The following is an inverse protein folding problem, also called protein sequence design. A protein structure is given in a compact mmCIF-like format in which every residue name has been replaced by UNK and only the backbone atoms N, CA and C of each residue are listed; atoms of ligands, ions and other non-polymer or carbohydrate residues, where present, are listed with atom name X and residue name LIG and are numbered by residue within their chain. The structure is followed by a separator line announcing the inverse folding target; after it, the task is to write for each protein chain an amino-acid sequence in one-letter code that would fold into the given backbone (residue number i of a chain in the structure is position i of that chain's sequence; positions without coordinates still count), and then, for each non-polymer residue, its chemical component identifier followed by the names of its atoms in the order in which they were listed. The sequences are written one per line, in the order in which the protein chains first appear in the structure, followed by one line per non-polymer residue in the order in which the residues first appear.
data_IF_034657267101
#
_entry.id   IF_034657267101
#
_cell.length_a   1.000
_cell.length_b   1.000
_cell.length_c   1.000
_cell.angle_alpha   90.00
_cell.angle_beta   90.00
_cell.angle_gamma   90.00
#
_symmetry.space_group_name_H-M   'P 1'
#
loop_
_entity.id
_entity.type
_entity.pdbx_description
1 polymer ?
#
# COMPACT_ATOMS: atom_id res chain seq x y z
N UNK A 1 1.41 -17.90 31.83
CA UNK A 1 0.83 -18.11 30.21
C UNK A 1 -0.25 -17.30 29.77
N UNK A 2 -0.85 -16.13 30.43
CA UNK A 2 -2.35 -15.45 30.30
C UNK A 2 -2.13 -14.07 29.66
N UNK A 3 -0.90 -12.84 29.48
CA UNK A 3 -0.84 -11.57 29.52
C UNK A 3 -0.83 -11.84 27.37
N UNK A 4 0.23 -12.33 26.52
CA UNK A 4 0.57 -12.34 25.40
C UNK A 4 -0.50 -12.85 24.50
N UNK A 5 -1.82 -13.26 24.88
CA UNK A 5 -3.20 -13.38 24.35
C UNK A 5 -3.99 -12.22 23.93
N UNK A 6 -3.86 -11.06 25.11
CA UNK A 6 -4.55 -9.98 25.11
C UNK A 6 -4.57 -9.30 23.75
N UNK A 7 -5.28 -8.61 23.39
CA UNK A 7 -5.38 -7.99 22.02
C UNK A 7 -4.85 -6.60 22.16
N UNK A 8 -4.68 -6.11 23.24
CA UNK A 8 -4.41 -4.81 23.33
C UNK A 8 -2.81 -4.92 23.60
N UNK A 9 -2.29 -6.09 24.45
CA UNK A 9 -0.70 -6.19 24.64
C UNK A 9 -0.14 -6.42 23.15
N UNK A 10 -0.79 -6.68 22.19
CA UNK A 10 -0.46 -7.42 21.11
C UNK A 10 -0.03 -6.25 20.05
N UNK A 11 -1.42 -5.02 20.38
CA UNK A 11 -1.22 -3.93 19.40
C UNK A 11 -0.29 -2.94 20.13
N UNK A 12 -0.30 -2.86 21.06
CA UNK A 12 0.86 -1.81 21.92
C UNK A 12 2.30 -2.62 21.45
N UNK A 13 2.44 -3.90 21.61
CA UNK A 13 3.51 -4.26 21.29
C UNK A 13 3.79 -4.13 19.30
N UNK A 14 2.82 -4.44 18.44
CA UNK A 14 2.98 -3.54 17.24
C UNK A 14 3.40 -1.97 17.14
N UNK A 15 2.70 -1.18 18.20
CA UNK A 15 3.03 0.06 18.06
C UNK A 15 4.54 0.74 18.59
N UNK A 16 4.83 -0.19 19.63
CA UNK A 16 6.15 0.07 19.95
C UNK A 16 7.39 -0.32 19.29
N UNK A 17 6.99 -1.41 18.65
CA UNK A 17 8.14 -2.04 17.44
C UNK A 17 8.61 -0.80 16.54
N UNK A 18 7.23 -0.37 15.61
CA UNK A 18 7.13 1.10 14.74
C UNK A 18 7.82 2.21 15.25
N UNK A 19 7.63 2.64 16.23
CA UNK A 19 8.14 3.96 16.99
C UNK A 19 9.63 3.08 16.94
N UNK A 20 9.95 2.15 17.74
CA UNK A 20 11.34 2.03 18.26
C UNK A 20 12.17 1.63 16.43
N UNK A 21 11.52 1.13 15.40
CA UNK A 21 11.73 1.19 13.78
C UNK A 21 12.44 2.25 13.39
N UNK A 22 11.69 3.35 13.50
CA UNK A 22 11.60 4.78 12.90
C UNK A 22 12.20 5.67 13.86
N UNK A 23 12.76 5.17 15.76
CA UNK A 23 13.69 6.24 16.45
C UNK A 23 15.25 6.43 15.96
N UNK A 24 15.49 7.81 16.17
CA UNK A 24 16.79 7.90 15.43
C UNK A 24 17.33 7.93 14.54
N UNK A 25 16.31 7.71 13.24
CA UNK A 25 16.82 7.40 11.81
C UNK A 25 17.43 6.14 11.88
N UNK A 26 16.77 5.35 12.36
CA UNK A 26 16.23 3.92 12.25
C UNK A 26 17.34 2.85 13.29
N UNK A 27 18.32 3.87 14.21
CA UNK A 27 19.35 3.75 14.73
C UNK A 27 18.98 2.39 15.38
N UNK A 28 17.94 2.37 16.41
CA UNK A 28 17.87 1.26 17.25
C UNK A 28 17.22 -0.15 16.72
N UNK A 29 16.88 0.31 15.04
CA UNK A 29 16.60 -0.97 14.88
C UNK A 29 17.69 -1.77 14.20
N UNK A 30 18.88 -0.89 13.26
CA UNK A 30 19.94 -1.19 13.23
C UNK A 30 21.04 -1.69 14.20
N UNK A 31 21.11 -1.32 15.48
CA UNK A 31 21.58 -2.08 16.91
C UNK A 31 20.97 -3.32 16.69
N UNK A 32 20.11 -3.69 16.08
CA UNK A 32 19.58 -5.05 16.52
C UNK A 32 20.73 -5.97 15.82
N UNK A 33 20.78 -7.16 16.06
CA UNK A 33 21.53 -8.15 15.82
C UNK A 33 20.51 -8.83 14.21
N UNK A 34 21.41 -9.02 13.11
CA UNK A 34 20.92 -9.44 11.98
C UNK A 34 19.73 -10.49 11.80
N UNK A 35 20.29 -11.33 12.32
CA UNK A 35 19.49 -12.76 13.10
C UNK A 35 18.38 -12.34 13.13
N UNK A 36 17.70 -11.30 14.60
CA UNK A 36 16.73 -10.92 15.38
C UNK A 36 15.84 -10.38 13.82
N UNK A 37 16.55 -9.18 13.63
CA UNK A 37 16.10 -8.42 12.12
C UNK A 37 15.32 -9.33 10.96
N UNK A 38 15.80 -10.72 10.48
CA UNK A 38 15.82 -11.44 9.67
C UNK A 38 14.69 -12.30 10.44
N UNK A 39 15.04 -12.93 11.35
CA UNK A 39 13.20 -13.49 12.25
C UNK A 39 12.20 -12.52 12.32
N UNK A 40 12.33 -11.42 12.67
CA UNK A 40 10.92 -10.09 12.80
C UNK A 40 10.65 -10.00 11.45
N UNK A 41 11.28 -10.30 10.09
CA UNK A 41 10.57 -10.14 9.10
C UNK A 41 10.55 -11.50 8.27
N UNK A 42 10.67 -12.19 8.81
CA UNK A 42 10.37 -13.58 8.45
C UNK A 42 8.56 -14.21 8.90
N UNK A 43 8.89 -13.41 10.10
CA UNK A 43 7.33 -14.05 11.05
C UNK A 43 6.52 -13.01 11.13
N UNK A 44 6.75 -11.78 10.48
CA UNK A 44 5.99 -10.89 10.91
C UNK A 44 4.50 -11.08 9.59
N UNK A 45 4.63 -11.36 8.17
CA UNK A 45 4.01 -11.63 7.67
C UNK A 45 2.90 -13.03 7.95
N UNK A 46 3.17 -13.67 8.47
CA UNK A 46 2.40 -15.00 9.52
C UNK A 46 1.29 -14.18 9.98
N UNK A 47 2.00 -13.15 11.53
CA UNK A 47 1.21 -12.59 12.25
C UNK A 47 0.59 -11.42 11.62
N UNK A 48 0.46 -10.99 10.34
CA UNK A 48 -0.43 -10.04 10.18
C UNK A 48 -1.82 -10.77 9.44
N UNK A 49 -1.50 -11.85 8.63
CA UNK A 49 -2.44 -12.52 7.74
C UNK A 49 -3.10 -12.88 9.25
N UNK A 50 -2.74 -14.16 9.97
CA UNK A 50 -2.92 -14.88 11.46
C UNK A 50 -4.18 -13.74 11.93
N UNK A 51 -4.44 -12.60 12.04
CA UNK A 51 -4.40 -11.69 13.31
C UNK A 51 -5.86 -11.07 13.02
N UNK A 52 -7.00 -12.25 13.82
CA UNK A 52 -8.50 -11.57 13.19
C UNK A 52 -8.82 -10.32 14.21
N UNK A 53 -7.94 -9.37 14.65
CA UNK A 53 -8.70 -8.08 15.75
C UNK A 53 -8.29 -7.12 14.35
N UNK A 54 -8.92 -6.04 13.94
CA UNK A 54 -8.50 -5.59 13.00
C UNK A 54 -7.47 -4.42 13.49
N UNK A 55 -8.14 -4.13 14.69
CA UNK A 55 -6.32 -2.76 15.62
C UNK A 55 -5.74 -3.26 15.43
N UNK A 56 -5.33 -4.51 15.44
CA UNK A 56 -3.96 -5.47 16.14
C UNK A 56 -3.32 -5.44 14.47
N UNK A 57 -4.19 -5.84 13.41
CA UNK A 57 -3.76 -6.31 12.63
C UNK A 57 -3.43 -5.03 11.83
N UNK A 58 -3.98 -3.65 11.90
CA UNK A 58 -3.28 -2.50 11.42
C UNK A 58 -2.34 -2.14 12.31
N UNK A 59 -1.89 -2.23 13.05
CA UNK A 59 -0.72 -1.98 13.95
C UNK A 59 0.34 -2.69 13.69
N UNK A 60 -0.09 -4.14 13.31
CA UNK A 60 1.13 -5.13 13.06
C UNK A 60 1.48 -4.76 11.53
N UNK A 61 0.46 -4.51 10.18
CA UNK A 61 0.92 -3.70 8.81
C UNK A 61 1.81 -2.31 9.15
N UNK A 62 1.49 -1.75 10.25
CA UNK A 62 2.02 -0.17 10.19
C UNK A 62 3.70 -0.73 10.76
N UNK A 63 3.74 -1.59 11.58
CA UNK A 63 4.99 -1.65 12.12
C UNK A 63 6.02 -2.28 10.90
N UNK A 64 5.16 -3.44 9.74
CA UNK A 64 5.59 -4.20 8.77
C UNK A 64 6.18 -3.17 7.54
N UNK A 65 5.42 -2.03 7.69
CA UNK A 65 5.64 -0.88 6.56
C UNK A 65 6.74 0.04 6.98
N UNK A 66 7.16 -0.36 8.54
CA UNK A 66 8.21 0.89 8.62
C UNK A 66 9.15 -0.17 8.30
N UNK A 67 9.76 -1.55 8.88
CA UNK A 67 10.59 -1.83 8.74
C UNK A 67 10.67 -2.06 7.10
N UNK A 68 9.95 -2.37 6.01
CA UNK A 68 9.96 -2.46 4.59
C UNK A 68 10.55 -1.11 4.20
N UNK A 69 10.08 -0.24 4.48
CA UNK A 69 10.81 1.01 4.12
C UNK A 69 11.93 1.49 4.30
N UNK A 70 12.60 0.94 5.33
CA UNK A 70 13.82 0.73 5.64
C UNK A 70 14.86 -0.05 5.16
N UNK A 71 14.20 -1.82 4.76
CA UNK A 71 15.08 -2.79 4.10
C UNK A 71 15.05 -2.89 2.97
N UNK A 72 13.81 -2.56 2.16
CA UNK A 72 13.74 -2.71 0.63
C UNK A 72 14.64 -1.69 -0.08
N UNK A 73 15.04 -0.06 0.21
CA UNK A 73 16.03 0.25 -0.33
C UNK A 73 17.50 -0.81 0.00
N UNK A 74 17.62 -1.00 0.54
CA UNK A 74 19.04 -2.23 1.21
C UNK A 74 18.91 -3.66 0.33
N UNK A 75 18.03 -3.89 -0.28
CA UNK A 75 17.66 -5.52 -0.61
C UNK A 75 17.64 -6.64 -0.09
N UNK A 76 17.16 -5.61 1.63
CA UNK A 76 17.50 -6.44 2.55
C UNK A 76 15.99 -7.81 2.98
N UNK A 77 14.84 -7.36 2.17
CA UNK A 77 13.68 -8.26 2.52
C UNK A 77 13.39 -8.67 1.07
N UNK A 78 13.42 -9.14 0.06
CA UNK A 78 13.60 -9.53 -1.34
C UNK A 78 12.00 -10.38 -1.22
N UNK A 79 11.97 -11.16 -0.41
CA UNK A 79 10.60 -12.02 -0.15
C UNK A 79 9.11 -11.02 0.06
N UNK A 80 9.22 -9.90 0.46
CA UNK A 80 7.97 -9.17 0.97
C UNK A 80 7.27 -8.72 -0.29
N UNK A 81 7.70 -7.94 -1.80
CA UNK A 81 6.52 -7.99 -2.49
C UNK A 81 5.76 -9.16 -2.81
N UNK A 82 6.21 -10.18 -3.24
CA UNK A 82 5.91 -11.58 -3.32
C UNK A 82 4.83 -11.81 -2.47
N UNK A 83 4.56 -11.82 -1.13
CA UNK A 83 4.00 -11.63 -0.32
C UNK A 83 2.62 -10.79 -0.65
N UNK A 84 3.26 -9.64 -0.40
CA UNK A 84 2.06 -8.37 -0.54
C UNK A 84 1.01 -8.84 -1.75
N UNK A 85 1.40 -9.24 -3.52
CA UNK A 85 1.24 -9.49 -4.50
C UNK A 85 -0.30 -10.79 -3.76
N UNK A 86 0.53 -11.45 -3.55
CA UNK A 86 -0.45 -12.68 -2.82
C UNK A 86 -1.56 -12.37 -1.96
N UNK A 87 -1.19 -11.30 -0.84
CA UNK A 87 -2.21 -10.88 0.11
C UNK A 87 -2.73 -10.02 -1.12
N UNK A 88 -2.65 -9.35 -1.51
CA UNK A 88 -4.01 -8.19 -2.56
C UNK A 88 -4.88 -9.62 -3.25
N UNK A 89 -4.50 -10.84 -3.85
CA UNK A 89 -5.34 -11.53 -4.59
C UNK A 89 -5.70 -12.54 -3.68
N UNK A 90 -5.59 -12.61 -2.24
CA UNK A 90 -6.40 -13.40 -1.33
C UNK A 90 -7.76 -13.62 -1.70
N UNK A 91 -8.74 -14.60 -1.25
CA UNK A 91 -9.81 -14.67 -1.07
C UNK A 91 -10.67 -13.91 0.29
N UNK A 92 -9.93 -13.55 1.34
CA UNK A 92 -10.16 -12.97 2.34
C UNK A 92 -10.02 -11.67 2.14
N UNK A 93 -10.82 -10.59 2.37
CA UNK A 93 -11.07 -9.47 2.68
C UNK A 93 -9.70 -8.67 2.88
N UNK A 94 -9.95 -8.85 4.66
CA UNK A 94 -8.92 -8.22 5.40
C UNK A 94 -7.38 -8.90 4.82
N UNK A 95 -6.95 -10.34 4.43
CA UNK A 95 -5.80 -10.02 3.73
C UNK A 95 -5.34 -9.06 2.33
N UNK A 96 -6.48 -8.99 1.77
CA UNK A 96 -6.23 -7.63 0.44
C UNK A 96 -6.30 -6.30 1.18
N UNK A 97 -6.88 -5.82 2.23
CA UNK A 97 -6.87 -5.04 2.88
C UNK A 97 -5.28 -4.64 3.69
N UNK A 98 -4.78 -5.28 4.20
CA UNK A 98 -3.53 -5.90 4.47
C UNK A 98 -2.55 -5.66 3.53
N UNK A 99 -2.42 -6.06 2.35
CA UNK A 99 -1.90 -5.88 1.40
C UNK A 99 -1.69 -5.17 0.39
N UNK A 100 -3.01 -4.46 0.20
CA UNK A 100 -3.02 -3.01 -0.13
C UNK A 100 -2.48 -1.71 0.78
N UNK A 101 -2.09 -1.95 2.15
CA UNK A 101 -1.83 -1.16 3.13
C UNK A 101 -0.21 -1.00 3.03
N UNK A 102 -0.27 -2.19 3.12
CA UNK A 102 1.41 -2.03 3.56
C UNK A 102 1.70 -1.64 1.72
N UNK A 103 1.43 -2.49 0.70
CA UNK A 103 1.59 -1.91 -0.81
C UNK A 103 1.69 -0.13 -1.05
N UNK A 104 0.64 0.57 -0.38
CA UNK A 104 0.79 2.11 -0.33
C UNK A 104 1.61 2.80 0.36
N UNK A 105 1.88 2.01 1.48
CA UNK A 105 2.66 2.92 2.90
C UNK A 105 4.55 2.57 1.62
N UNK A 106 4.71 1.69 0.79
CA UNK A 106 6.24 1.28 0.45
C UNK A 106 6.39 1.69 -1.03
N UNK A 107 4.99 2.04 -1.43
CA UNK A 107 5.02 2.60 -2.69
C UNK A 107 6.28 3.43 -3.24
N UNK A 108 6.02 4.63 -2.68
CA UNK A 108 6.74 6.12 -2.66
C UNK A 108 8.68 5.53 -2.76
N UNK A 109 8.53 4.43 -1.82
CA UNK A 109 9.84 4.01 -1.28
C UNK A 109 10.39 2.86 -2.79
N UNK A 110 9.45 2.25 -3.05
CA UNK A 110 9.89 1.27 -4.15
C UNK A 110 9.84 1.98 -5.62
N UNK A 111 8.89 3.00 -6.09
CA UNK A 111 8.90 3.50 -7.45
C UNK A 111 10.09 4.57 -7.37
N UNK A 112 10.63 5.37 -6.70
CA UNK A 112 12.09 5.88 -6.76
C UNK A 112 13.09 4.87 -6.89
N UNK A 113 13.14 3.54 -6.91
CA UNK A 113 14.10 2.72 -6.43
C UNK A 113 14.51 1.71 -8.56
N UNK A 114 15.48 2.24 -8.80
CA UNK A 114 15.95 1.67 -10.42
C UNK A 114 15.46 -0.01 -10.45
N UNK A 115 15.74 -0.67 -9.68
CA UNK A 115 15.14 -1.95 -9.50
C UNK A 115 13.85 -2.99 -9.24
N UNK A 116 12.93 -1.70 -8.87
CA UNK A 116 11.21 -1.75 -9.01
C UNK A 116 10.46 -1.07 -10.35
N UNK A 117 11.28 -0.31 -10.92
CA UNK A 117 11.16 0.07 -12.37
C UNK A 117 10.46 -0.44 -13.23
N UNK A 118 10.91 -1.68 -13.38
CA UNK A 118 10.34 -3.46 -14.20
C UNK A 118 9.04 -3.40 -13.88
N UNK A 119 8.64 -3.39 -12.92
CA UNK A 119 7.38 -4.45 -12.22
C UNK A 119 6.37 -3.13 -12.05
N UNK A 120 6.65 -1.76 -12.44
CA UNK A 120 5.74 -0.49 -12.50
C UNK A 120 4.00 -1.08 -13.63
N UNK A 121 4.73 -1.99 -14.58
CA UNK A 121 3.45 -2.56 -15.34
C UNK A 121 2.56 -3.26 -14.44
N UNK A 122 3.24 -4.29 -13.39
CA UNK A 122 2.34 -5.38 -13.10
C UNK A 122 1.89 -4.87 -12.14
N UNK A 123 2.08 -3.57 -11.51
CA UNK A 123 1.60 -3.22 -9.65
C UNK A 123 0.15 -2.43 -10.72
N UNK A 124 0.48 -1.38 -11.95
CA UNK A 124 -0.77 -1.11 -12.92
C UNK A 124 -1.62 -1.76 -12.95
N UNK A 125 -1.53 -3.44 -13.28
CA UNK A 125 -2.45 -4.30 -13.19
C UNK A 125 -3.13 -5.08 -12.32
N UNK A 126 -2.29 -4.97 -10.78
CA UNK A 126 -2.33 -5.50 -9.64
C UNK A 126 -3.99 -4.23 -9.29
N UNK A 127 -3.36 -3.13 -9.18
CA UNK A 127 -4.25 -1.92 -8.78
C UNK A 127 -5.72 -1.90 -9.76
N UNK A 128 -5.58 -1.80 -10.60
CA UNK A 128 -7.05 -2.30 -11.67
C UNK A 128 -7.50 -3.24 -11.39
N UNK A 129 -6.87 -4.41 -11.05
CA UNK A 129 -8.11 -5.57 -10.14
C UNK A 129 -8.62 -5.07 -9.03
N UNK A 130 -7.52 -4.57 -8.16
CA UNK A 130 -7.63 -4.31 -6.74
C UNK A 130 -8.89 -2.81 -6.60
N UNK A 131 -9.21 -2.46 -7.27
CA UNK A 131 -10.11 -1.01 -8.07
C UNK A 131 -11.83 -1.43 -8.30
N UNK A 132 -11.37 -2.64 -8.40
CA UNK A 132 -12.75 -3.48 -8.21
C UNK A 132 -13.19 -4.30 -7.34
N UNK A 133 -11.94 -4.42 -6.38
CA UNK A 133 -12.55 -5.61 -5.19
C UNK A 133 -13.60 -5.81 -4.59
N UNK A 134 -14.56 -7.21 -4.61
CA UNK A 134 -15.69 -6.99 -4.49
C UNK A 134 -16.57 -6.59 -3.36
N UNK A 135 -15.56 -6.83 -2.55
CA UNK A 135 -16.29 -6.67 -0.87
C UNK A 135 -15.47 -5.89 -0.09
N UNK A 136 -14.40 -5.09 -0.59
CA UNK A 136 -13.95 -4.02 1.02
C UNK A 136 -13.81 -3.05 0.26
N UNK A 137 -14.61 -1.76 0.52
CA UNK A 137 -14.66 -0.24 -0.06
C UNK A 137 -13.36 0.31 0.58
N UNK A 138 -12.43 -0.32 1.83
CA UNK A 138 -11.43 0.45 2.20
C UNK A 138 -9.83 -0.07 0.95
N UNK A 139 -10.13 -1.38 0.46
CA UNK A 139 -9.14 -1.80 -0.15
C UNK A 139 -9.56 -1.03 -1.93
N UNK A 140 -10.67 -0.60 -2.55
CA UNK A 140 -11.12 0.01 -3.29
C UNK A 140 -10.31 1.25 -2.85
N UNK A 141 -10.64 2.13 -1.91
CA UNK A 141 -9.99 3.26 -1.29
C UNK A 141 -8.49 3.46 -1.53
N UNK A 142 -7.84 2.73 -1.19
CA UNK A 142 -6.63 2.43 -0.72
C UNK A 142 -5.94 2.17 -2.20
N UNK A 143 -6.59 1.28 -2.78
CA UNK A 143 -6.02 1.26 -4.10
C UNK A 143 -6.26 2.91 -5.47
N UNK A 144 -6.96 3.55 -5.23
CA UNK A 144 -6.68 4.74 -5.99
C UNK A 144 -5.34 5.60 -5.13
N UNK A 145 -5.81 5.70 -3.72
CA UNK A 145 -4.14 6.31 -3.53
C UNK A 145 -2.63 5.62 -3.95
N UNK A 146 -2.73 4.31 -4.23
CA UNK A 146 -1.61 3.73 -5.18
C UNK A 146 -1.58 3.99 -6.50
N UNK A 147 -2.65 4.21 -6.81
CA UNK A 147 -2.84 4.44 -8.71
C UNK A 147 -2.01 6.13 -8.23
N UNK A 148 -2.45 7.08 -7.41
CA UNK A 148 -2.30 8.38 -7.59
C UNK A 148 -0.83 8.60 -6.83
N UNK A 149 -0.27 7.89 -5.89
CA UNK A 149 1.46 7.63 -5.95
C UNK A 149 2.00 7.22 -7.26
N UNK A 150 1.32 6.31 -8.08
CA UNK A 150 1.90 5.65 -9.02
C UNK A 150 1.77 6.74 -10.55
N UNK A 151 0.69 7.66 -10.79
CA UNK A 151 0.63 8.89 -11.38
C UNK A 151 1.44 9.80 -11.70
N UNK A 152 2.12 10.07 -10.32
CA UNK A 152 2.96 11.25 -10.01
C UNK A 152 4.56 11.01 -10.99
N UNK A 153 4.45 9.63 -11.30
CA UNK A 153 5.90 9.23 -12.23
C UNK A 153 6.07 8.82 -14.05
N UNK A 154 4.62 8.95 -13.98
CA UNK A 154 4.40 8.40 -15.36
C UNK A 154 4.87 9.87 -15.63
N UNK A 155 5.61 9.55 -17.61
CA UNK A 155 6.02 10.56 -18.17
C UNK A 155 4.82 10.87 -19.46
N UNK A 156 4.61 12.22 -19.70
CA UNK A 156 3.92 12.19 -21.09
C UNK A 156 4.21 11.26 -21.98
N UNK A 157 5.27 11.00 -22.21
CA UNK A 157 5.85 9.88 -23.55
C UNK A 157 4.60 8.75 -23.05
N UNK A 158 4.43 8.57 -22.07
CA UNK A 158 4.38 6.80 -22.02
C UNK A 158 2.93 6.67 -21.85
N UNK A 159 2.55 6.58 -23.43
CA UNK A 159 0.93 6.71 -24.21
C UNK A 159 0.23 5.66 -23.14
N UNK A 160 0.84 4.18 -23.78
CA UNK A 160 0.16 3.02 -23.35
C UNK A 160 -0.56 2.96 -21.65
N UNK A 161 0.38 3.55 -20.56
CA UNK A 161 0.41 3.88 -19.23
C UNK A 161 -0.74 4.84 -19.46
N UNK A 162 -0.84 6.23 -19.84
CA UNK A 162 -1.95 6.90 -19.44
C UNK A 162 -3.06 6.57 -20.46
N UNK A 163 -3.23 5.44 -21.37
CA UNK A 163 -4.35 4.90 -22.04
C UNK A 163 -5.11 3.93 -20.87
N UNK A 164 -4.48 3.39 -20.03
CA UNK A 164 -4.41 2.31 -18.64
C UNK A 164 -4.62 3.19 -17.46
N UNK A 165 -4.82 3.77 -17.39
CA UNK A 165 -4.76 5.07 -16.16
C UNK A 165 -6.21 5.72 -16.16
N UNK A 166 -6.30 6.23 -18.16
CA UNK A 166 -7.86 6.46 -18.43
C UNK A 166 -8.73 5.72 -18.23
N UNK A 167 -8.42 4.42 -18.39
CA UNK A 167 -9.59 3.03 -18.16
C UNK A 167 -10.09 2.93 -17.17
N UNK A 168 -9.42 3.50 -15.96
CA UNK A 168 -9.52 3.13 -14.40
C UNK A 168 -10.49 4.26 -13.92
N UNK A 169 -10.67 5.75 -14.38
CA UNK A 169 -11.55 6.95 -14.24
C UNK A 169 -12.79 5.91 -13.69
N UNK A 170 -13.16 5.63 -14.75
CA UNK A 170 -14.88 5.33 -14.53
C UNK A 170 -15.03 4.32 -13.25
N UNK A 171 -14.04 3.51 -13.10
CA UNK A 171 -14.15 3.01 -11.46
C UNK A 171 -13.51 3.65 -10.40
N UNK A 172 -12.75 4.69 -10.53
CA UNK A 172 -12.13 5.57 -9.69
C UNK A 172 -13.77 6.63 -9.25
N UNK A 173 -14.52 6.90 -9.92
CA UNK A 173 -15.43 7.68 -10.39
C UNK A 173 -16.68 6.85 -9.67
N UNK A 174 -16.72 5.44 -9.35
CA UNK A 174 -17.78 5.09 -8.82
C UNK A 174 -17.19 4.83 -7.54
N UNK A 175 -16.11 4.40 -6.97
CA UNK A 175 -15.54 4.49 -5.53
C UNK A 175 -15.83 5.62 -4.84
N UNK A 176 -15.56 6.96 -5.63
CA UNK A 176 -16.13 8.23 -5.05
C UNK A 176 -17.49 8.51 -4.66
N UNK A 177 -18.07 8.09 -5.83
CA UNK A 177 -19.80 8.00 -5.35
C UNK A 177 -20.09 7.00 -3.90
N UNK A 178 -19.52 5.73 -4.12
CA UNK A 178 -19.76 4.91 -3.06
C UNK A 178 -19.07 5.49 -1.74
N UNK A 179 -18.15 6.61 -1.69
CA UNK A 179 -17.89 6.88 -0.35
C UNK A 179 -18.66 8.05 -0.09
N UNK A 180 -19.50 9.12 -0.86
CA UNK A 180 -20.29 9.84 -0.50
C UNK A 180 -21.59 9.31 -0.05
N UNK A 181 -21.75 8.28 -0.35
CA UNK A 181 -23.33 6.94 0.03
C UNK A 181 -22.38 6.68 1.54
N UNK A 182 -21.66 6.90 1.90
CA UNK A 182 -21.36 6.52 2.83
C UNK A 182 -21.25 7.42 4.38
N UNK A 183 -21.37 8.67 3.60
CA UNK A 183 -20.55 9.91 4.21
C UNK A 183 -19.32 10.17 4.51
N UNK A 184 -18.36 9.13 4.34
CA UNK A 184 -17.50 9.00 3.99
C UNK A 184 -16.63 10.54 3.38
N UNK A 185 -16.13 11.72 3.64
CA UNK A 185 -16.32 12.83 3.26
C UNK A 185 -14.74 12.84 3.62
N UNK A 186 -13.53 12.09 4.27
CA UNK A 186 -12.30 12.37 3.83
C UNK A 186 -11.91 11.17 3.16
N UNK A 187 -12.26 10.09 2.66
CA UNK A 187 -11.87 9.17 1.51
C UNK A 187 -12.23 10.08 0.34
N UNK A 188 -13.50 10.53 0.38
CA UNK A 188 -14.09 11.13 -0.72
C UNK A 188 -13.23 12.23 -1.35
N UNK A 189 -12.94 13.05 -0.61
CA UNK A 189 -12.03 14.37 -0.98
C UNK A 189 -10.38 13.94 -1.52
N UNK A 190 -9.82 12.87 -0.99
CA UNK A 190 -9.12 12.74 -1.52
C UNK A 190 -8.83 11.66 -2.66
N UNK A 191 -9.82 10.74 -3.00
CA UNK A 191 -10.40 10.66 -3.60
C UNK A 191 -10.30 11.61 -5.39
N UNK A 192 -10.71 12.75 -4.83
CA UNK A 192 -10.86 14.08 -5.75
C UNK A 192 -9.78 14.53 -6.94
N UNK A 193 -8.59 14.59 -5.00
CA UNK A 193 -7.10 15.08 -5.20
C UNK A 193 -6.70 14.16 -6.31
N UNK A 194 -7.15 12.63 -6.23
CA UNK A 194 -5.99 12.17 -7.31
C UNK A 194 -6.54 12.11 -8.72
N UNK A 195 -7.98 12.57 -8.71
CA UNK A 195 -8.38 12.48 -10.03
C UNK A 195 -8.42 13.85 -10.70
N UNK A 196 -7.91 15.09 -9.52
CA UNK A 196 -7.61 16.27 -10.32
C UNK A 196 -6.08 15.86 -10.69
N UNK A 197 -5.10 15.30 -10.23
CA UNK A 197 -3.37 15.13 -10.54
C UNK A 197 -3.99 14.13 -11.72
N UNK A 198 -5.03 13.73 -12.11
CA UNK A 198 -4.48 12.13 -13.41
C UNK A 198 -5.37 13.43 -14.39
N UNK A 199 -6.31 13.97 -14.39
CA UNK A 199 -7.18 14.89 -15.20
C UNK A 199 -5.92 16.07 -15.84
N UNK A 200 -4.89 16.66 -14.73
CA UNK A 200 -3.82 17.30 -15.23
C UNK A 200 -2.75 16.56 -16.52
N UNK A 201 -2.33 15.32 -15.56
CA UNK A 201 -1.41 14.34 -16.94
C UNK A 201 -2.18 13.87 -18.33
N UNK A 202 -3.73 13.59 -18.13
CA UNK A 202 -4.60 12.89 -19.34
C UNK A 202 -4.56 14.33 -20.09
N UNK A 203 -5.11 15.33 -19.89
CA UNK A 203 -5.14 16.80 -20.74
C UNK A 203 -3.80 16.75 -21.71
N UNK A 204 -2.73 16.05 -21.09
CA UNK A 204 -1.20 16.93 -22.03
C UNK A 204 -1.02 16.08 -23.46
N UNK A 205 -1.79 14.43 -23.53
CA UNK A 205 -1.82 13.84 -24.97
C UNK A 205 -2.77 14.52 -25.94
N UNK A 206 -2.96 15.48 -26.13
CA UNK A 206 -4.44 16.03 -27.24
C UNK A 206 -4.37 17.61 -26.90
N UNK A 207 -3.80 18.63 -26.34
CA UNK A 207 -3.93 20.44 -27.05
C UNK A 207 -3.24 20.52 -28.10
N UNK A 208 -3.91 19.93 -29.12
CA UNK A 208 -3.57 20.69 -30.36
C UNK A 208 -4.74 19.46 -31.57
N UNK A 209 -5.98 20.34 -30.86
CA UNK A 209 -7.31 20.37 -31.77
C UNK A 209 -8.51 21.19 -30.90
N UNK A 210 -8.59 22.32 -30.58
CA UNK A 210 -10.00 23.04 -31.36
C UNK A 210 -9.21 24.67 -31.54
#
# INVERSE_FOLDING_TARGET
MGIFNWPQVRQLAAVELRKRVNADDNKLWIALPQEVRATIKQKSPQIVIAESKPLVRHSTARAMSAIANFELPLGQWPDLLAFLEQSCASPTASHREVGIYIMQTILETIVEQPQYTKQMPSFMQLFGRLLQDPESLEVRVTTIRCLGILAEYLSETDKEDIKIYASYLPGMITVLGQCIAESDENNARHIFDVLETLLIIVRLPGSAAV
#
